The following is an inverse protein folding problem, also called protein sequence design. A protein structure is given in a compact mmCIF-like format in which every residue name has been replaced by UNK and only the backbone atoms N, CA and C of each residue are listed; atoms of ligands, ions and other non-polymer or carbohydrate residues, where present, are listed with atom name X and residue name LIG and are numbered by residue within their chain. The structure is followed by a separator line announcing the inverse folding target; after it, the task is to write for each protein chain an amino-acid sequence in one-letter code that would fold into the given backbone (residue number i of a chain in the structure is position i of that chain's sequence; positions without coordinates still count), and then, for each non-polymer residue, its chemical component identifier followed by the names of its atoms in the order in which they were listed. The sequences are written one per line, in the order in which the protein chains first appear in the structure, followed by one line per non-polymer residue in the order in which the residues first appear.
data_IF_560564428187
#
_entry.id   IF_560564428187
#
_cell.length_a   1.000
_cell.length_b   1.000
_cell.length_c   1.000
_cell.angle_alpha   90.00
_cell.angle_beta   90.00
_cell.angle_gamma   90.00
#
_symmetry.space_group_name_H-M   'P 1'
#
loop_
_entity.id
_entity.type
_entity.pdbx_description
1 polymer ?
#
# COMPACT_ATOMS: atom_id res chain seq x y z
N UNK A 1 -8.03 4.22 -1.97
CA UNK A 1 -7.28 3.23 -0.79
C UNK A 1 -5.85 2.66 -1.81
N UNK A 2 -5.20 2.27 -1.08
CA UNK A 2 -4.20 1.08 -1.75
C UNK A 2 -3.57 -0.10 -0.76
N UNK A 3 -3.80 -0.94 -1.03
CA UNK A 3 -3.85 -2.33 0.11
C UNK A 3 -2.47 -2.43 0.74
N UNK A 4 -1.75 -1.76 -0.16
CA UNK A 4 -0.01 -2.61 0.24
C UNK A 4 0.01 -3.77 0.23
N UNK A 5 0.79 -4.37 1.52
CA UNK A 5 1.40 -5.44 2.17
C UNK A 5 -0.05 -6.52 2.74
N UNK A 6 -1.53 -5.17 3.07
CA UNK A 6 -2.65 -6.20 3.54
C UNK A 6 -3.81 -6.13 2.65
N UNK A 7 -3.53 -7.07 1.48
CA UNK A 7 -4.60 -7.90 0.33
C UNK A 7 -3.32 -9.48 -0.01
N UNK A 8 -3.67 -9.68 -0.95
CA UNK A 8 -2.48 -11.29 -1.48
C UNK A 8 -2.81 -10.85 -2.67
N UNK A 9 -1.42 -11.60 -3.50
CA UNK A 9 -1.91 -11.88 -5.02
C UNK A 9 -2.96 -12.55 -5.58
N UNK A 10 -4.02 -13.13 -4.84
CA UNK A 10 -5.03 -14.18 -5.30
C UNK A 10 -6.00 -13.02 -5.35
N UNK A 11 -6.08 -12.63 -4.93
CA UNK A 11 -6.89 -11.12 -4.60
C UNK A 11 -6.61 -10.24 -6.22
N UNK A 12 -5.73 -9.51 -5.94
CA UNK A 12 -4.85 -8.67 -7.00
C UNK A 12 -4.36 -9.39 -8.46
N UNK A 13 -4.41 -10.58 -8.45
CA UNK A 13 -3.41 -11.23 -9.86
C UNK A 13 -1.63 -10.51 -9.83
N UNK A 14 -1.68 -9.59 -8.64
CA UNK A 14 0.01 -9.00 -8.58
C UNK A 14 0.60 -8.63 -7.27
N UNK A 15 1.87 -8.99 -6.89
CA UNK A 15 2.34 -9.00 -6.08
C UNK A 15 2.28 -8.11 -5.23
N UNK A 16 2.32 -8.25 -3.89
CA UNK A 16 1.75 -7.52 -2.81
C UNK A 16 2.63 -6.47 -2.74
N UNK A 17 2.78 -5.16 -2.27
CA UNK A 17 3.65 -4.24 -1.92
C UNK A 17 3.78 -3.31 -1.06
N UNK A 18 4.69 -3.15 -0.25
CA UNK A 18 4.75 -2.13 1.02
C UNK A 18 6.19 -1.67 0.86
N UNK A 19 6.94 -0.27 1.58
CA UNK A 19 7.68 0.44 2.11
C UNK A 19 9.01 -0.36 2.11
N UNK A 20 8.74 -1.46 2.40
CA UNK A 20 9.85 -2.78 2.75
C UNK A 20 9.25 -4.13 2.73
N UNK A 21 10.53 -5.50 2.91
CA UNK A 21 10.06 -6.53 2.73
C UNK A 21 9.84 -7.24 4.12
N UNK A 22 9.25 -6.83 4.80
CA UNK A 22 8.70 -6.70 6.54
C UNK A 22 7.91 -7.93 6.47
N UNK A 23 8.18 -9.05 7.09
CA UNK A 23 7.07 -10.21 6.96
C UNK A 23 5.73 -9.56 8.42
N UNK A 24 4.51 -10.09 7.75
CA UNK A 24 3.32 -9.56 8.39
C UNK A 24 2.81 -10.77 9.08
N UNK A 25 2.34 -10.69 10.35
CA UNK A 25 1.90 -11.87 11.21
C UNK A 25 -0.04 -11.87 10.49
N UNK A 26 -0.07 -12.97 10.42
CA UNK A 26 -1.73 -12.62 10.74
C UNK A 26 -2.62 -13.34 8.93
N UNK A 27 -3.47 -12.60 8.83
CA UNK A 27 -4.42 -13.34 7.62
C UNK A 27 -5.31 -11.49 6.67
N UNK A 28 -4.62 -12.08 5.59
CA UNK A 28 -5.75 -11.42 4.38
C UNK A 28 -6.71 -12.80 4.04
N UNK A 29 -8.25 -12.04 3.80
CA UNK A 29 -8.99 -13.03 2.46
C UNK A 29 -8.68 -12.54 1.40
N UNK A 30 -9.40 -13.68 1.12
CA UNK A 30 -9.33 -14.21 -0.60
C UNK A 30 -10.83 -13.59 -0.82
N UNK A 31 -11.20 -13.47 -1.94
CA UNK A 31 -12.63 -13.61 -2.85
C UNK A 31 -13.71 -14.17 -2.62
N UNK A 32 -13.29 -15.31 -2.16
CA UNK A 32 -14.39 -16.25 -1.03
C UNK A 32 -14.64 -16.26 0.53
N UNK A 33 -13.80 -15.25 0.49
CA UNK A 33 -13.46 -15.15 2.04
C UNK A 33 -12.61 -15.91 2.83
N UNK A 34 -11.98 -16.68 2.54
CA UNK A 34 -11.12 -17.46 3.60
C UNK A 34 -9.75 -17.13 3.66
N UNK A 35 -9.66 -17.47 4.96
CA UNK A 35 -8.04 -16.42 5.59
C UNK A 35 -7.15 -17.62 4.71
N UNK A 36 -6.34 -16.32 4.48
CA UNK A 36 -5.04 -16.31 3.73
C UNK A 36 -3.45 -16.06 4.54
N UNK A 37 -3.05 -16.78 4.55
CA UNK A 37 -1.72 -15.87 5.74
C UNK A 37 -1.07 -15.12 4.78
N UNK A 38 -0.54 -13.90 5.02
CA UNK A 38 -0.28 -12.32 4.39
C UNK A 38 1.34 -13.20 3.83
N UNK A 39 1.54 -12.36 2.38
CA UNK A 39 2.78 -12.33 1.75
C UNK A 39 3.63 -11.62 2.39
N UNK A 40 4.78 -12.12 2.21
CA UNK A 40 5.85 -10.94 2.27
C UNK A 40 5.62 -9.97 1.49
N UNK A 41 6.04 -8.52 1.54
CA UNK A 41 5.96 -7.64 0.28
C UNK A 41 7.05 -7.52 -0.28
N UNK A 42 7.13 -7.09 -2.01
CA UNK A 42 8.30 -6.94 -2.50
C UNK A 42 7.92 -5.06 -2.16
N UNK A 43 9.33 -4.82 -1.86
CA UNK A 43 9.27 -3.02 -1.59
C UNK A 43 9.49 -2.66 -2.98
N UNK A 44 8.48 -1.27 -3.00
CA UNK A 44 8.55 -0.52 -3.79
C UNK A 44 9.76 -0.16 -4.52
N UNK A 45 9.89 0.06 -5.65
CA UNK A 45 11.24 0.95 -5.87
C UNK A 45 11.08 1.98 -6.59
N UNK A 46 11.68 3.40 -7.40
CA UNK A 46 11.47 4.33 -7.76
C UNK A 46 10.49 4.49 -8.79
N UNK A 47 10.08 3.28 -9.73
CA UNK A 47 9.21 3.30 -10.51
C UNK A 47 8.11 3.37 -10.03
N UNK A 48 8.06 2.15 -8.70
CA UNK A 48 6.70 1.23 -8.42
C UNK A 48 6.40 2.91 -7.37
N UNK A 49 7.10 3.24 -6.64
CA UNK A 49 6.73 4.88 -6.15
C UNK A 49 5.76 5.86 -6.91
N UNK A 50 6.73 5.90 -7.88
CA UNK A 50 6.39 6.95 -9.21
C UNK A 50 5.04 6.46 -9.52
N UNK A 51 4.96 5.14 -9.90
CA UNK A 51 3.14 5.07 -10.58
C UNK A 51 2.42 4.73 -9.64
N UNK A 52 2.50 4.24 -8.12
CA UNK A 52 1.66 4.80 -7.24
C UNK A 52 0.91 5.66 -6.73
N UNK A 53 2.18 7.44 -7.07
CA UNK A 53 1.39 8.62 -7.22
C UNK A 53 0.98 8.70 -8.41
N UNK A 54 1.05 8.43 -9.76
CA UNK A 54 0.22 8.58 -10.52
C UNK A 54 -0.80 8.37 -10.43
N UNK A 55 -1.06 7.21 -10.11
CA UNK A 55 -2.46 6.17 -9.70
C UNK A 55 -3.27 6.60 -8.41
N UNK A 56 -2.92 7.26 -7.68
CA UNK A 56 -3.62 7.71 -6.84
C UNK A 56 -3.91 9.22 -7.51
N UNK A 57 -3.57 10.15 -7.80
CA UNK A 57 -3.62 11.18 -8.36
C UNK A 57 -4.63 11.13 -9.99
N UNK A 58 -4.50 9.68 -10.51
CA UNK A 58 -5.65 9.46 -11.76
C UNK A 58 -7.09 8.89 -10.94
N UNK A 59 -6.80 8.48 -9.76
CA UNK A 59 -8.05 7.89 -8.76
C UNK A 59 -8.81 9.70 -8.45
N UNK A 60 -8.33 10.50 -7.73
CA UNK A 60 -8.71 11.65 -7.29
C UNK A 60 -9.47 12.25 -9.07
N UNK A 61 -8.79 12.14 -9.68
CA UNK A 61 -9.19 12.71 -11.05
C UNK A 61 -11.01 12.38 -11.14
N UNK A 62 -10.66 10.75 -10.88
CA UNK A 62 -11.77 9.61 -11.44
C UNK A 62 -12.98 9.97 -10.67
N UNK A 63 -12.79 10.31 -9.11
CA UNK A 63 -13.42 10.22 -8.19
C UNK A 63 -14.66 11.87 -8.62
N UNK A 64 -13.69 13.22 -9.19
CA UNK A 64 -14.37 14.09 -9.39
C UNK A 64 -15.28 14.03 -10.62
N UNK A 65 -14.55 13.17 -11.81
CA UNK A 65 -15.58 12.99 -13.05
C UNK A 65 -16.34 12.01 -12.61
N UNK A 66 -16.82 11.47 -11.31
CA UNK A 66 -17.70 10.84 -11.17
C UNK A 66 -18.55 11.55 -10.50
N UNK A 67 -18.58 12.75 -10.13
CA UNK A 67 -19.29 13.51 -9.30
C UNK A 67 -19.07 13.89 -7.66
N UNK A 68 -17.90 13.19 -7.22
CA UNK A 68 -17.97 13.30 -5.49
C UNK A 68 -17.26 15.02 -5.64
N UNK A 69 -17.74 14.96 -4.16
CA UNK A 69 -17.17 16.56 -3.72
C UNK A 69 -15.59 16.88 -3.71
N UNK A 70 -14.99 15.47 -3.30
CA UNK A 70 -13.93 15.36 -2.90
C UNK A 70 -13.42 13.95 -2.97
N UNK A 71 -11.82 14.11 -2.31
CA UNK A 71 -11.58 12.85 -2.08
C UNK A 71 -10.62 12.66 -0.42
N UNK A 72 -10.85 11.23 0.06
CA UNK A 72 -9.59 11.23 1.53
C UNK A 72 -8.88 10.04 1.37
N UNK A 73 -7.34 10.68 1.17
CA UNK A 73 -6.24 9.62 1.52
C UNK A 73 -6.79 8.65 2.39
N UNK A 74 -6.64 7.58 2.39
CA UNK A 74 -6.74 6.67 3.70
C UNK A 74 -4.70 6.48 3.84
N UNK A 75 -4.23 6.68 4.59
CA UNK A 75 -2.92 6.97 5.19
C UNK A 75 -2.77 6.29 6.72
N UNK A 76 -3.66 4.92 6.84
CA UNK A 76 -3.88 4.92 8.35
C UNK A 76 -4.29 3.16 8.19
N UNK A 77 -4.59 2.26 9.05
CA UNK A 77 -4.60 1.10 9.59
C UNK A 77 -3.83 -0.14 8.51
N UNK A 78 -2.64 0.13 8.64
CA UNK A 78 -1.59 -0.89 7.97
C UNK A 78 -1.19 -0.92 6.44
N UNK A 79 -2.60 0.03 5.65
CA UNK A 79 -2.85 -0.08 4.26
C UNK A 79 -1.54 1.07 3.82
N UNK A 80 -0.98 0.57 2.44
CA UNK A 80 0.23 1.41 2.03
C UNK A 80 1.25 2.93 2.50
N UNK A 81 0.36 3.86 2.56
CA UNK A 81 0.76 4.75 2.73
C UNK A 81 1.03 4.76 4.43
N UNK A 82 0.69 4.30 5.23
CA UNK A 82 0.68 4.12 6.79
C UNK A 82 1.86 2.92 7.02
N UNK A 83 2.15 2.26 5.75
CA UNK A 83 3.36 1.09 6.02
C UNK A 83 4.71 2.31 5.80
N UNK A 84 4.66 3.07 5.12
CA UNK A 84 5.99 4.29 4.90
C UNK A 84 6.02 5.26 6.66
N UNK A 85 4.70 5.25 7.39
CA UNK A 85 4.90 6.44 8.11
C UNK A 85 5.09 5.31 9.66
N UNK A 86 4.95 3.83 9.29
CA UNK A 86 5.30 3.05 10.77
C UNK A 86 6.92 2.60 10.74
N UNK A 87 7.33 2.89 11.88
CA UNK A 87 8.82 2.18 12.33
C UNK A 87 8.65 0.78 12.13
N UNK A 88 7.64 -0.14 12.06
CA UNK A 88 7.48 -1.83 12.54
C UNK A 88 7.68 -2.00 10.74
N UNK A 89 7.44 -1.47 10.15
CA UNK A 89 7.32 -1.97 8.52
C UNK A 89 7.99 -0.64 7.54
N UNK A 90 8.62 0.17 7.64
CA UNK A 90 9.28 1.07 6.68
C UNK A 90 10.46 0.79 7.54
N UNK A 91 11.61 0.28 6.93
CA UNK A 91 12.87 0.16 7.04
C UNK A 91 13.68 0.66 5.70
N UNK A 92 13.50 1.19 5.47
CA UNK A 92 14.19 1.80 4.36
C UNK A 92 15.52 2.63 4.84
N UNK A 93 16.61 2.58 3.68
CA UNK A 93 17.28 3.61 4.09
C UNK A 93 17.53 4.28 2.98
N UNK A 94 16.46 4.76 2.57
CA UNK A 94 16.58 6.43 1.21
C UNK A 94 15.77 7.65 1.74
N UNK A 95 15.41 8.07 0.51
CA UNK A 95 14.24 9.25 1.08
C UNK A 95 13.40 8.81 1.79
N UNK A 96 12.59 7.88 1.47
CA UNK A 96 11.51 7.21 1.91
C UNK A 96 11.25 6.59 3.08
N UNK A 97 12.73 6.55 4.30
CA UNK A 97 12.57 6.16 5.51
C UNK A 97 13.95 6.37 6.74
N UNK A 98 13.83 6.07 7.36
CA UNK A 98 14.74 6.03 8.43
C UNK A 98 14.46 7.51 9.58
N UNK A 99 14.55 8.55 9.08
CA UNK A 99 13.90 9.71 9.97
C UNK A 99 12.31 9.91 10.41
N UNK A 100 12.05 10.58 10.13
CA UNK A 100 10.60 10.83 10.45
C UNK A 100 9.92 12.03 9.65
N UNK A 101 11.44 12.59 8.88
CA UNK A 101 10.68 13.43 7.40
C UNK A 101 10.68 12.66 6.33
N UNK A 102 10.93 11.79 5.98
CA UNK A 102 11.48 10.75 5.21
C UNK A 102 10.55 9.95 5.21
#
# INVERSE_FOLDING_TARGET
MHAGWNTHEKVTGLPVVSASAVDHRGWAHDAEGNRLPYETPVPLDAEGLARIRADFAAAARRAVDAGLDGVELHSANGYLLHSFLAPNSNIRDDEYGGSPEN
#
